data_IF_868747118803
#
_entry.id   IF_868747118803
#
_cell.length_a   1.000
_cell.length_b   1.000
_cell.length_c   1.000
_cell.angle_alpha   90.00
_cell.angle_beta   90.00
_cell.angle_gamma   90.00
#
_symmetry.space_group_name_H-M   'P 1'
#
loop_
_entity.id
_entity.type
_entity.pdbx_description
1 polymer ?
#
# COMPACT_ATOMS: atom_id res chain seq x y z
N UNK A 1 -10.89 -13.56 9.14
CA UNK A 1 -9.47 -13.20 7.94
C UNK A 1 -8.02 -12.43 8.87
N UNK A 2 -6.96 -12.62 8.55
CA UNK A 2 -5.84 -12.34 9.02
C UNK A 2 -5.49 -10.81 8.94
N UNK A 3 -5.44 -9.80 9.88
CA UNK A 3 -4.75 -8.36 9.41
C UNK A 3 -3.57 -8.66 9.38
N UNK A 4 -2.96 -7.94 8.53
CA UNK A 4 -1.62 -7.79 8.12
C UNK A 4 -1.30 -6.92 7.67
N UNK A 5 -0.47 -5.95 8.62
CA UNK A 5 0.20 -4.49 8.83
C UNK A 5 0.79 -4.41 7.10
N UNK A 6 0.94 -3.01 6.45
CA UNK A 6 1.49 -3.06 5.31
C UNK A 6 3.22 -3.27 4.95
N UNK A 7 3.42 -2.78 6.50
CA UNK A 7 4.84 -2.86 6.39
C UNK A 7 5.07 -4.72 6.49
N UNK A 8 4.21 -5.54 7.72
CA UNK A 8 5.25 -6.67 7.51
C UNK A 8 4.56 -7.34 6.06
N UNK A 9 3.13 -7.06 5.18
CA UNK A 9 3.33 -7.01 3.39
C UNK A 9 4.41 -7.25 2.85
N UNK A 10 5.22 -5.90 3.38
CA UNK A 10 6.07 -5.58 2.13
C UNK A 10 7.39 -6.72 2.85
N UNK A 11 7.41 -7.11 3.91
CA UNK A 11 8.55 -8.06 4.88
C UNK A 11 8.47 -9.56 3.93
N UNK A 12 7.33 -9.34 4.28
CA UNK A 12 6.79 -10.88 3.88
C UNK A 12 6.83 -11.23 2.16
N UNK A 13 7.10 -10.16 1.33
CA UNK A 13 7.47 -10.15 -0.19
C UNK A 13 5.61 -10.11 -0.96
N UNK A 14 4.38 -9.87 -0.26
CA UNK A 14 3.45 -10.09 -0.30
C UNK A 14 2.87 -8.80 -1.47
N UNK A 15 3.42 -7.69 -1.21
CA UNK A 15 3.41 -6.52 -1.85
C UNK A 15 5.03 -6.17 -2.32
N UNK A 16 4.71 -5.90 -3.51
CA UNK A 16 6.26 -5.83 -4.54
C UNK A 16 6.06 -4.43 -5.54
N UNK A 17 7.59 -4.10 -5.77
CA UNK A 17 7.51 -3.23 -6.79
C UNK A 17 6.29 -3.07 -7.77
N UNK A 18 6.49 -2.13 -8.10
CA UNK A 18 4.85 -1.40 -9.18
C UNK A 18 3.73 -2.28 -8.63
N UNK A 19 3.36 -2.78 -7.29
CA UNK A 19 2.25 -3.08 -7.32
C UNK A 19 1.61 -2.08 -6.43
N UNK A 20 -0.02 -2.07 -7.37
CA UNK A 20 -1.51 -1.18 -6.88
C UNK A 20 -1.64 -1.76 -5.26
N UNK A 21 -2.08 -1.08 -4.39
CA UNK A 21 -2.06 -1.99 -3.52
C UNK A 21 -3.19 -1.33 -2.77
N UNK A 22 -4.13 -1.59 -2.41
CA UNK A 22 -5.59 -0.73 -1.84
C UNK A 22 -5.00 -1.17 0.04
N UNK A 23 -5.19 -0.41 0.47
CA UNK A 23 -4.66 -0.43 2.34
C UNK A 23 -6.11 0.15 2.82
N UNK A 24 -6.13 -0.40 4.42
CA UNK A 24 -6.85 -0.17 4.92
C UNK A 24 -6.63 0.61 6.51
N UNK A 25 -7.33 1.67 7.03
CA UNK A 25 -7.45 1.67 8.11
C UNK A 25 -9.01 1.65 9.22
N UNK A 26 -8.61 1.58 10.33
CA UNK A 26 -9.53 1.07 11.17
C UNK A 26 -9.83 2.39 12.25
N UNK A 27 -11.00 2.82 12.02
CA UNK A 27 -11.20 4.38 12.60
C UNK A 27 -12.33 3.71 13.90
N UNK A 28 -12.52 3.68 15.19
CA UNK A 28 -13.74 3.42 15.87
C UNK A 28 -13.69 4.41 16.75
N UNK A 29 -14.61 5.03 16.75
CA UNK A 29 -15.45 6.78 17.71
C UNK A 29 -16.51 5.86 18.06
N UNK A 30 -17.71 5.36 17.41
CA UNK A 30 -18.78 4.73 17.37
C UNK A 30 -18.99 4.18 16.57
N UNK A 31 -18.67 2.53 16.44
CA UNK A 31 -18.21 1.55 15.41
C UNK A 31 -17.29 1.45 14.50
N UNK A 32 -17.38 0.33 14.30
CA UNK A 32 -15.95 0.22 13.21
C UNK A 32 -16.26 0.60 11.76
N UNK A 33 -15.39 1.59 11.62
CA UNK A 33 -15.51 2.11 9.96
C UNK A 33 -13.93 2.22 9.51
N UNK A 34 -13.41 1.81 8.07
CA UNK A 34 -12.77 1.26 7.30
C UNK A 34 -12.94 2.77 6.45
N UNK A 35 -11.49 3.41 6.54
CA UNK A 35 -11.02 4.20 5.42
C UNK A 35 -10.18 3.88 4.65
N UNK A 36 -10.17 3.50 3.20
CA UNK A 36 -9.55 2.58 2.26
C UNK A 36 -8.70 3.96 1.32
N UNK A 37 -7.56 3.26 1.15
CA UNK A 37 -6.74 4.52 0.18
C UNK A 37 -5.86 3.01 -1.01
N UNK A 38 -5.64 3.71 -2.04
CA UNK A 38 -5.17 2.65 -3.14
C UNK A 38 -3.68 3.77 -3.43
N UNK A 39 -2.63 2.89 -3.37
CA UNK A 39 -1.17 3.56 -3.69
C UNK A 39 -0.68 2.67 -4.45
N UNK A 40 0.11 3.05 -5.43
CA UNK A 40 1.76 2.04 -6.40
C UNK A 40 2.57 2.11 -5.95
N UNK A 41 3.49 1.43 -5.41
CA UNK A 41 4.75 1.38 -4.98
C UNK A 41 5.86 1.76 -6.13
N UNK A 42 6.69 2.30 -5.94
CA UNK A 42 7.33 2.99 -7.14
C UNK A 42 8.56 2.50 -6.87
N UNK A 43 8.88 2.57 -5.65
CA UNK A 43 10.48 1.90 -5.54
C UNK A 43 10.45 1.88 -4.26
N UNK A 44 11.30 0.72 -3.96
CA UNK A 44 11.61 -0.11 -2.24
C UNK A 44 12.94 -0.10 -2.14
N UNK A 45 13.07 0.65 -0.66
CA UNK A 45 14.80 1.17 -0.01
C UNK A 45 14.58 0.28 1.24
N UNK A 46 15.56 -1.01 1.37
CA UNK A 46 16.04 -1.79 2.15
C UNK A 46 16.88 -1.65 2.90
N UNK A 47 18.19 -1.02 2.23
CA UNK A 47 19.13 -0.65 3.01
C UNK A 47 19.68 -0.41 3.93
N UNK A 48 18.60 0.46 4.44
CA UNK A 48 18.56 0.73 6.28
C UNK A 48 18.33 -0.53 6.94
N UNK A 49 18.67 -1.28 8.45
CA UNK A 49 18.46 -2.13 8.84
C UNK A 49 17.28 -1.65 9.72
N UNK A 50 16.35 -2.62 9.56
CA UNK A 50 14.89 -2.43 10.40
C UNK A 50 14.26 -1.50 9.26
N UNK A 51 14.14 -0.77 8.41
CA UNK A 51 13.67 0.25 7.84
C UNK A 51 13.23 -0.27 6.42
N UNK A 52 11.99 0.26 6.07
CA UNK A 52 11.63 -0.47 4.92
C UNK A 52 11.38 1.23 4.27
N UNK A 53 11.79 1.66 3.42
CA UNK A 53 11.61 2.82 2.96
C UNK A 53 10.71 3.07 1.40
N UNK A 54 9.50 3.66 0.98
CA UNK A 54 9.40 3.29 -0.05
C UNK A 54 9.04 5.11 -1.27
N UNK A 55 8.84 4.59 -2.08
CA UNK A 55 8.56 6.00 -3.40
C UNK A 55 7.40 5.44 -4.00
N UNK A 56 6.26 6.41 -3.07
CA UNK A 56 4.78 5.70 -3.70
C UNK A 56 3.74 7.18 -4.36
N UNK A 57 2.96 6.49 -5.14
CA UNK A 57 2.00 7.49 -5.75
C UNK A 57 0.39 7.16 -5.26
N UNK A 58 -0.22 8.27 -4.91
CA UNK A 58 -1.70 8.09 -4.05
C UNK A 58 -2.24 8.11 -5.84
N UNK A 59 -3.42 7.05 -5.55
CA UNK A 59 -3.86 6.93 -6.70
C UNK A 59 -5.82 7.28 -6.65
N UNK A 60 -6.02 7.71 -5.82
CA UNK A 60 -7.42 7.81 -5.13
C UNK A 60 -7.20 9.60 -3.77
N UNK A 61 -8.75 10.17 -4.11
CA UNK A 61 -8.56 11.06 -3.35
C UNK A 61 -7.81 12.05 -4.06
N UNK A 62 -8.15 13.57 -3.22
CA UNK A 62 -7.81 14.98 -3.61
C UNK A 62 -6.62 14.82 -3.87
N UNK A 63 -5.71 14.18 -3.11
CA UNK A 63 -4.24 14.02 -3.40
C UNK A 63 -3.81 12.78 -4.60
N UNK A 64 -4.67 12.31 -5.36
CA UNK A 64 -4.23 11.65 -6.40
C UNK A 64 -3.68 11.91 -7.27
N UNK A 65 -2.29 11.42 -8.30
CA UNK A 65 -1.21 11.41 -8.74
C UNK A 65 -0.03 11.87 -7.82
N UNK A 66 -0.31 12.32 -6.39
CA UNK A 66 0.88 12.68 -6.18
C UNK A 66 1.94 11.75 -5.72
N UNK A 67 3.21 12.17 -5.11
CA UNK A 67 4.36 11.03 -5.39
C UNK A 67 5.25 11.58 -3.68
N UNK A 68 5.27 10.60 -2.67
CA UNK A 68 6.21 10.75 -1.81
C UNK A 68 6.95 9.33 -1.19
N UNK A 69 8.06 9.85 -0.87
CA UNK A 69 9.10 9.13 0.15
C UNK A 69 8.23 9.03 1.85
N UNK A 70 8.55 7.99 1.71
CA UNK A 70 8.04 7.53 3.34
C UNK A 70 8.84 6.29 4.02
N UNK A 71 8.69 6.49 5.38
CA UNK A 71 9.15 5.28 6.54
C UNK A 71 8.11 4.37 6.40
N UNK A 72 8.07 3.65 6.15
CA UNK A 72 6.59 2.60 5.78
C UNK A 72 5.85 2.42 7.74
N UNK A 73 7.06 2.10 8.46
CA UNK A 73 6.43 1.65 9.64
C UNK A 73 6.16 3.53 10.40
N UNK A 74 6.40 4.12 9.90
CA UNK A 74 5.94 5.37 10.63
C UNK A 74 4.78 5.89 10.36
N UNK A 75 4.98 6.35 8.66
CA UNK A 75 4.17 6.61 7.90
C UNK A 75 2.47 6.04 7.59
N UNK A 76 2.79 4.82 7.58
CA UNK A 76 1.85 3.80 7.25
C UNK A 76 1.60 2.69 8.40
N UNK A 77 1.65 3.27 9.73
CA UNK A 77 1.55 2.91 11.29
C UNK A 77 -0.07 2.79 11.18
N UNK A 78 -0.83 1.42 11.48
CA UNK A 78 -2.03 1.18 11.40
C UNK A 78 -2.62 1.33 10.10
N UNK A 79 -2.05 1.10 8.85
CA UNK A 79 -2.50 0.44 7.58
C UNK A 79 -2.18 -1.00 7.74
N UNK A 80 -3.18 -1.63 6.97
CA UNK A 80 -3.60 -2.99 6.56
C UNK A 80 -3.75 -3.26 5.48
N UNK A 81 -3.10 -4.37 4.83
CA UNK A 81 -3.29 -4.72 3.19
C UNK A 81 -4.56 -5.61 3.29
N UNK A 82 -5.58 -4.70 2.51
CA UNK A 82 -6.56 -5.11 2.16
C UNK A 82 -6.30 -6.47 0.89
N UNK A 83 -5.95 -5.81 -0.11
CA UNK A 83 -5.84 -6.29 -1.29
C UNK A 83 -4.49 -5.99 -2.03
N UNK A 84 -4.29 -6.29 -3.09
CA UNK A 84 -3.00 -6.30 -4.30
C UNK A 84 -3.91 -6.29 -5.63
N UNK A 85 -3.85 -5.31 -6.34
CA UNK A 85 -4.48 -5.02 -7.59
C UNK A 85 -3.76 -5.52 -8.30
N UNK A 86 -3.77 -6.08 -9.16
CA UNK A 86 -3.19 -6.63 -10.55
C UNK A 86 -2.60 -5.85 -11.87
N UNK A 87 -1.76 -5.49 -11.58
CA UNK A 87 -1.97 -4.40 -13.42
C UNK A 87 -1.68 -5.25 -14.36
N UNK A 88 -0.96 -6.50 -14.04
CA UNK A 88 -0.94 -7.35 -15.27
C UNK A 88 -2.26 -8.06 -15.43
N UNK A 89 -3.11 -8.17 -14.83
CA UNK A 89 -4.57 -8.04 -15.72
C UNK A 89 -5.20 -7.28 -16.34
N UNK A 90 -5.60 -5.65 -15.78
CA UNK A 90 -5.76 -4.77 -16.57
C UNK A 90 -4.77 -4.82 -17.94
N UNK A 91 -3.89 -5.10 -18.24
CA UNK A 91 -2.95 -5.06 -19.10
C UNK A 91 -3.61 -6.35 -20.35
N UNK A 92 -3.58 -7.68 -19.78
CA UNK A 92 -4.40 -8.48 -20.50
C UNK A 92 -6.28 -8.42 -21.36
N UNK A 93 -6.33 -7.51 -20.09
CA UNK A 93 -7.65 -7.33 -20.59
C UNK A 93 -7.98 -6.33 -22.11
N UNK A 94 -6.58 -5.73 -21.82
CA UNK A 94 -6.26 -4.63 -23.09
C UNK A 94 -6.22 -4.92 -24.31
N UNK A 95 -5.56 -6.15 -24.57
CA UNK A 95 -4.82 -6.75 -25.14
C UNK A 95 -5.76 -8.05 -25.94
N UNK A 96 -6.63 -8.46 -25.31
CA UNK A 96 -7.21 -9.85 -25.63
C UNK A 96 -8.40 -9.31 -26.82
#
# INVERSE_FOLDING_TARGET
MEKISFYDALLEGKVKLFDRVLLYTESSNLGVEYDYEEITILEVNRSIPNKIIIKYKINTGSSEGRKYWADVEETFKGYYLFSVLNDKYEKEMIFS
#
